data_IF_994292945368
#
_entry.id   IF_994292945368
#
_cell.length_a   1.000
_cell.length_b   1.000
_cell.length_c   1.000
_cell.angle_alpha   90.00
_cell.angle_beta   90.00
_cell.angle_gamma   90.00
#
_symmetry.space_group_name_H-M   'P 1'
#
loop_
_entity.id
_entity.type
_entity.pdbx_description
1 polymer ?
#
# COMPACT_ATOMS: atom_id res chain seq x y z
N UNK A 1 64.14 14.60 25.41
CA UNK A 1 63.68 14.05 26.44
C UNK A 1 62.28 13.37 25.39
N UNK A 2 62.80 12.89 23.93
CA UNK A 2 61.00 12.52 23.05
C UNK A 2 61.85 11.79 22.18
N UNK A 3 63.01 10.49 22.82
CA UNK A 3 63.52 9.94 21.90
C UNK A 3 63.91 8.50 22.46
N UNK A 4 63.38 8.07 23.75
CA UNK A 4 63.67 6.77 24.31
C UNK A 4 62.50 5.82 23.56
N UNK A 5 61.20 6.42 23.19
CA UNK A 5 60.21 5.54 23.37
C UNK A 5 60.14 4.88 21.93
N UNK A 6 61.11 5.22 21.08
CA UNK A 6 60.98 4.19 19.78
C UNK A 6 61.68 2.73 19.72
N UNK A 7 62.63 2.29 20.21
CA UNK A 7 63.31 1.70 20.46
C UNK A 7 62.94 0.12 20.98
N UNK A 8 61.99 0.32 21.62
CA UNK A 8 61.71 -1.02 22.40
C UNK A 8 60.28 -1.97 21.21
N UNK A 9 59.75 -1.16 20.32
CA UNK A 9 59.23 -2.42 19.27
C UNK A 9 59.68 -2.95 18.35
N UNK A 10 60.77 -2.52 17.76
CA UNK A 10 61.90 -2.93 17.17
C UNK A 10 62.31 -4.13 17.80
N UNK A 11 63.28 -4.05 19.25
CA UNK A 11 63.61 -4.96 19.84
C UNK A 11 63.08 -5.50 20.52
N UNK A 12 61.60 -5.99 20.08
CA UNK A 12 60.83 -7.07 20.49
C UNK A 12 60.01 -8.31 19.48
N UNK A 13 60.54 -7.20 17.56
CA UNK A 13 60.78 -8.48 16.88
C UNK A 13 62.04 -9.11 16.90
N UNK A 14 62.76 -8.35 16.97
CA UNK A 14 64.28 -8.56 16.89
C UNK A 14 64.57 -10.26 17.75
N UNK A 15 64.19 -9.88 19.17
CA UNK A 15 63.64 -11.13 20.23
C UNK A 15 63.31 -12.12 19.79
N UNK A 16 61.70 -11.73 19.12
CA UNK A 16 61.08 -12.84 18.55
C UNK A 16 61.45 -13.96 17.19
N UNK A 17 62.16 -13.05 16.50
CA UNK A 17 63.05 -13.78 15.60
C UNK A 17 63.97 -14.50 16.00
N UNK A 18 64.96 -14.05 16.71
CA UNK A 18 65.79 -14.78 17.34
C UNK A 18 65.03 -16.13 17.87
N UNK A 19 64.67 -15.93 18.95
CA UNK A 19 64.18 -17.35 19.56
C UNK A 19 63.47 -17.99 18.85
N UNK A 20 62.66 -17.71 17.49
CA UNK A 20 61.93 -18.61 16.78
C UNK A 20 62.98 -19.55 15.96
N UNK A 21 63.78 -18.42 15.11
CA UNK A 21 64.71 -19.02 14.72
C UNK A 21 65.85 -20.32 15.21
N UNK A 22 65.50 -20.20 16.87
CA UNK A 22 66.19 -21.48 17.26
C UNK A 22 65.25 -22.68 18.37
N UNK A 23 63.88 -22.33 18.04
CA UNK A 23 62.92 -23.47 18.23
C UNK A 23 62.65 -23.63 19.72
N UNK A 24 63.25 -22.49 20.69
CA UNK A 24 62.96 -21.78 21.57
C UNK A 24 61.26 -21.13 22.15
N UNK A 25 60.21 -21.89 21.39
CA UNK A 25 58.76 -21.17 21.08
C UNK A 25 58.66 -21.26 22.65
N UNK A 26 58.32 -22.34 23.24
CA UNK A 26 57.90 -22.38 24.62
C UNK A 26 58.28 -21.89 26.06
N UNK A 27 59.71 -21.15 26.21
CA UNK A 27 60.05 -20.52 26.64
C UNK A 27 60.16 -18.57 26.51
N UNK A 28 60.13 -18.90 24.79
CA UNK A 28 59.16 -17.40 24.65
C UNK A 28 57.78 -17.09 25.01
N UNK A 29 57.14 -17.95 24.99
CA UNK A 29 55.61 -17.82 25.05
C UNK A 29 55.64 -17.58 27.03
N UNK A 30 55.84 -17.87 27.60
CA UNK A 30 56.25 -18.21 28.73
C UNK A 30 56.85 -16.73 29.07
N UNK A 31 58.10 -16.21 28.71
CA UNK A 31 58.74 -15.43 28.96
C UNK A 31 57.47 -13.92 28.95
N UNK A 32 56.73 -14.05 27.75
CA UNK A 32 55.64 -13.21 26.82
C UNK A 32 54.13 -12.86 28.21
N UNK A 33 54.02 -14.17 28.74
CA UNK A 33 52.71 -14.49 29.38
C UNK A 33 53.55 -13.80 30.83
N UNK A 34 54.65 -13.86 31.39
CA UNK A 34 55.03 -12.79 32.65
C UNK A 34 55.44 -11.80 31.84
N UNK A 35 55.44 -11.30 31.09
CA UNK A 35 55.37 -9.60 30.54
C UNK A 35 54.18 -9.05 30.68
N UNK A 36 53.16 -9.67 30.41
CA UNK A 36 51.51 -9.35 30.33
C UNK A 36 51.26 -8.47 31.97
N UNK A 37 52.06 -9.03 33.09
CA UNK A 37 51.80 -8.54 34.49
C UNK A 37 52.37 -7.73 34.84
N UNK A 38 53.13 -6.79 34.05
CA UNK A 38 53.87 -5.59 34.52
C UNK A 38 53.29 -4.20 33.88
N UNK A 39 53.02 -3.47 35.07
CA UNK A 39 52.23 -1.95 35.05
C UNK A 39 52.36 -1.31 33.46
N UNK A 40 53.49 -1.66 32.95
CA UNK A 40 54.09 -0.83 31.27
C UNK A 40 54.25 -1.73 30.58
N UNK A 41 53.53 -2.81 30.37
CA UNK A 41 53.25 -3.91 29.17
C UNK A 41 52.74 -2.77 28.04
N UNK A 42 53.90 -2.82 26.34
CA UNK A 42 53.67 -1.79 25.68
C UNK A 42 52.24 -2.84 25.07
N UNK A 43 51.55 -2.36 23.74
CA UNK A 43 50.60 -3.22 23.00
C UNK A 43 51.69 -4.19 22.04
N UNK A 44 52.47 -3.54 21.76
CA UNK A 44 53.71 -4.72 21.08
C UNK A 44 53.86 -6.05 21.47
N UNK A 45 53.37 -6.19 23.18
CA UNK A 45 53.59 -7.50 23.83
C UNK A 45 52.23 -8.59 23.91
N UNK A 46 51.55 -7.26 23.59
CA UNK A 46 50.12 -8.19 23.47
C UNK A 46 49.91 -8.89 22.17
N UNK A 47 50.20 -7.97 21.03
CA UNK A 47 50.28 -8.97 19.51
C UNK A 47 51.36 -9.66 19.52
N UNK A 48 52.67 -9.30 19.34
CA UNK A 48 53.29 -10.23 19.52
C UNK A 48 52.87 -11.96 20.02
N UNK A 49 52.51 -11.84 21.32
CA UNK A 49 52.03 -13.22 21.85
C UNK A 49 50.70 -13.75 21.21
N UNK A 50 50.02 -12.66 20.77
CA UNK A 50 48.94 -13.47 20.24
C UNK A 50 49.19 -13.83 18.56
N UNK A 51 50.35 -13.43 17.90
CA UNK A 51 50.84 -14.05 16.69
C UNK A 51 51.68 -15.69 17.20
N UNK A 52 52.18 -15.18 18.46
CA UNK A 52 52.91 -16.88 18.77
C UNK A 52 51.69 -17.80 19.11
N UNK A 53 50.59 -16.98 20.07
CA UNK A 53 49.64 -18.08 20.02
C UNK A 53 48.78 -18.51 18.95
N UNK A 54 48.74 -17.89 17.79
CA UNK A 54 48.41 -18.24 16.52
C UNK A 54 48.98 -19.16 15.85
N UNK A 55 50.72 -19.34 15.92
CA UNK A 55 51.45 -20.30 15.55
C UNK A 55 51.39 -21.73 16.02
N UNK A 56 51.51 -21.13 17.52
CA UNK A 56 52.19 -22.49 18.11
C UNK A 56 50.54 -23.22 19.36
N UNK A 57 49.83 -22.17 19.58
CA UNK A 57 49.27 -22.84 20.62
C UNK A 57 47.73 -22.14 20.41
N UNK A 58 46.73 -22.88 19.34
CA UNK A 58 45.04 -21.94 18.92
C UNK A 58 44.93 -22.31 20.42
N UNK A 59 44.17 -23.15 20.77
CA UNK A 59 43.42 -22.58 22.17
C UNK A 59 43.33 -22.07 22.79
N UNK A 60 44.28 -21.16 23.18
CA UNK A 60 44.20 -19.74 23.86
C UNK A 60 44.19 -18.71 23.29
N UNK A 61 44.32 -18.38 21.98
CA UNK A 61 44.33 -17.46 21.10
C UNK A 61 42.85 -16.76 21.43
N UNK A 62 41.60 -17.27 21.37
CA UNK A 62 40.44 -16.87 21.93
C UNK A 62 40.17 -16.46 23.17
N UNK A 63 40.82 -16.72 24.10
CA UNK A 63 40.75 -16.28 25.56
C UNK A 63 41.96 -14.83 25.29
N UNK A 64 42.90 -15.24 24.96
CA UNK A 64 43.72 -13.64 24.58
C UNK A 64 43.20 -12.61 24.38
N UNK A 65 42.37 -13.20 22.70
CA UNK A 65 41.85 -11.52 21.98
C UNK A 65 40.71 -11.06 22.82
N UNK A 66 39.59 -12.07 23.63
CA UNK A 66 38.56 -11.74 24.33
C UNK A 66 39.15 -10.84 25.53
N UNK A 67 40.28 -11.12 25.93
CA UNK A 67 40.38 -10.40 27.41
C UNK A 67 41.56 -9.02 26.84
N UNK A 68 42.07 -8.83 25.77
CA UNK A 68 43.10 -7.98 25.34
C UNK A 68 42.92 -6.91 24.17
N UNK A 69 41.74 -7.11 23.79
CA UNK A 69 41.21 -6.22 22.42
C UNK A 69 41.28 -4.83 21.94
N UNK A 70 41.15 -4.26 23.15
CA UNK A 70 41.60 -3.00 23.22
C UNK A 70 43.22 -2.70 23.36
N UNK A 71 43.94 -3.37 23.44
CA UNK A 71 45.31 -3.07 23.46
C UNK A 71 46.24 -4.21 22.90
N UNK A 72 45.68 -4.63 21.43
CA UNK A 72 46.18 -5.38 20.23
C UNK A 72 46.42 -4.49 19.05
N UNK A 73 46.99 -4.62 17.85
CA UNK A 73 47.27 -4.38 16.78
C UNK A 73 46.38 -5.26 15.86
N UNK A 74 45.01 -4.71 16.21
CA UNK A 74 44.35 -5.71 15.55
C UNK A 74 44.37 -5.86 13.67
N UNK A 75 44.91 -5.20 12.64
CA UNK A 75 45.35 -5.30 11.42
C UNK A 75 46.71 -6.65 11.43
N UNK A 76 47.66 -6.28 12.18
CA UNK A 76 48.97 -7.74 12.22
C UNK A 76 48.16 -9.01 12.27
N UNK A 77 47.48 -8.66 13.83
CA UNK A 77 46.88 -9.88 14.17
C UNK A 77 45.53 -11.21 13.25
N UNK A 78 44.90 -9.96 12.28
CA UNK A 78 44.29 -10.80 11.26
C UNK A 78 45.21 -11.29 10.16
N UNK A 79 45.93 -10.70 9.57
CA UNK A 79 47.22 -10.90 8.60
C UNK A 79 47.44 -12.40 9.15
N UNK A 80 48.27 -12.30 10.83
CA UNK A 80 48.64 -13.90 11.46
C UNK A 80 47.41 -14.56 11.25
N UNK A 81 46.19 -14.53 11.74
CA UNK A 81 44.67 -16.11 11.79
C UNK A 81 44.66 -15.99 10.26
N UNK A 82 44.84 -14.99 9.64
CA UNK A 82 44.21 -15.59 8.15
C UNK A 82 45.99 -16.93 7.30
N UNK A 83 46.63 -16.33 7.42
CA UNK A 83 47.80 -16.96 7.29
C UNK A 83 47.96 -18.46 8.27
N UNK A 84 47.49 -18.34 9.57
CA UNK A 84 47.04 -19.96 10.19
C UNK A 84 45.87 -20.25 10.13
N UNK A 85 44.97 -19.78 9.13
CA UNK A 85 43.59 -20.10 8.85
C UNK A 85 42.80 -20.38 10.13
N UNK A 86 42.89 -19.26 11.28
CA UNK A 86 42.01 -19.34 12.59
C UNK A 86 40.89 -18.64 12.34
N UNK A 87 39.56 -19.03 11.86
CA UNK A 87 38.38 -18.57 10.54
C UNK A 87 37.49 -18.13 12.52
N UNK A 88 37.67 -18.82 13.32
CA UNK A 88 36.74 -18.18 14.55
C UNK A 88 37.09 -17.19 15.66
N UNK A 89 38.48 -17.11 15.94
CA UNK A 89 39.47 -16.16 15.92
C UNK A 89 39.20 -14.86 14.85
N UNK A 90 39.86 -15.20 13.37
CA UNK A 90 39.51 -14.15 12.47
C UNK A 90 38.27 -13.16 12.44
N UNK A 91 36.94 -13.86 12.52
CA UNK A 91 35.85 -13.39 12.54
C UNK A 91 35.65 -12.50 13.87
N UNK A 92 35.90 -13.03 15.12
CA UNK A 92 36.21 -12.23 16.73
C UNK A 92 37.42 -11.07 16.09
N UNK A 93 38.03 -11.16 15.54
CA UNK A 93 39.28 -9.46 14.87
C UNK A 93 38.24 -8.68 14.52
N UNK A 94 37.72 -9.17 13.17
CA UNK A 94 37.21 -8.12 11.66
C UNK A 94 35.40 -7.28 12.78
N UNK A 95 34.94 -8.53 13.60
CA UNK A 95 33.69 -7.39 14.41
C UNK A 95 34.48 -6.35 15.48
N UNK A 96 35.57 -6.78 16.35
CA UNK A 96 35.79 -5.44 16.71
C UNK A 96 36.75 -4.62 15.99
N UNK A 97 37.35 -4.78 15.08
CA UNK A 97 37.53 -3.65 14.25
C UNK A 97 36.39 -3.23 13.50
N UNK A 98 34.76 -3.29 13.43
CA UNK A 98 33.83 -3.25 12.77
C UNK A 98 34.31 -2.88 11.43
N UNK A 99 35.25 -4.09 10.56
CA UNK A 99 34.98 -4.97 9.43
C UNK A 99 33.98 -5.66 8.92
N UNK A 100 32.64 -5.55 9.28
CA UNK A 100 31.51 -6.35 9.29
C UNK A 100 31.64 -7.06 8.06
N UNK A 101 31.81 -6.46 6.80
CA UNK A 101 32.04 -6.70 5.55
C UNK A 101 32.76 -8.16 5.53
N UNK A 102 34.04 -7.96 5.81
CA UNK A 102 34.89 -9.18 5.75
C UNK A 102 34.87 -10.20 6.78
N UNK A 103 34.25 -10.19 7.95
CA UNK A 103 33.78 -10.64 8.83
C UNK A 103 33.16 -11.92 8.15
N UNK A 104 31.34 -10.95 7.58
CA UNK A 104 30.23 -11.86 6.78
C UNK A 104 30.82 -12.88 5.88
N UNK A 105 32.18 -12.01 5.11
CA UNK A 105 32.47 -13.20 4.07
C UNK A 105 33.32 -14.40 4.76
N UNK A 106 34.10 -14.14 5.66
CA UNK A 106 34.54 -15.07 6.27
C UNK A 106 34.10 -16.67 6.74
N UNK A 107 32.26 -15.64 7.63
CA UNK A 107 31.64 -16.61 7.97
C UNK A 107 31.32 -17.79 6.98
N UNK A 108 30.88 -17.65 6.25
CA UNK A 108 30.30 -17.78 4.86
C UNK A 108 30.85 -18.74 3.89
N UNK A 109 32.25 -18.20 3.92
CA UNK A 109 33.50 -19.41 3.14
C UNK A 109 33.68 -20.49 3.92
N UNK A 110 34.19 -19.57 4.90
CA UNK A 110 34.37 -21.36 5.97
C UNK A 110 33.58 -21.69 7.37
N UNK A 111 31.90 -21.89 6.76
CA UNK A 111 30.90 -21.74 7.39
C UNK A 111 31.51 -23.47 8.74
N UNK A 112 31.92 -24.31 8.63
CA UNK A 112 32.00 -25.39 9.26
C UNK A 112 32.47 -24.90 11.13
N UNK A 113 33.80 -23.99 10.68
CA UNK A 113 34.27 -23.45 11.99
C UNK A 113 33.72 -22.64 12.60
N UNK A 114 33.55 -21.16 11.35
CA UNK A 114 32.74 -19.24 12.41
C UNK A 114 31.72 -19.53 12.61
N UNK A 115 31.03 -20.38 12.01
CA UNK A 115 29.06 -19.94 11.72
C UNK A 115 28.72 -20.14 13.23
N UNK A 116 28.33 -19.06 13.56
CA UNK A 116 27.07 -18.98 14.62
C UNK A 116 25.75 -18.41 14.18
N UNK A 117 24.64 -18.85 14.15
CA UNK A 117 23.35 -18.09 13.68
C UNK A 117 23.40 -16.72 14.70
N UNK A 118 23.53 -16.72 15.52
CA UNK A 118 23.33 -15.93 16.55
C UNK A 118 23.75 -14.01 15.92
N UNK A 119 25.40 -14.46 15.95
CA UNK A 119 26.41 -14.01 15.56
C UNK A 119 26.50 -12.89 14.01
N UNK A 120 25.83 -14.32 13.36
CA UNK A 120 25.72 -13.58 12.23
C UNK A 120 24.08 -12.83 11.57
N UNK A 121 23.65 -13.18 11.94
CA UNK A 121 22.37 -11.99 12.29
C UNK A 121 23.10 -10.53 12.94
N UNK A 122 23.61 -10.04 14.17
CA UNK A 122 24.03 -9.12 14.55
C UNK A 122 25.43 -8.68 13.49
N UNK A 123 25.95 -9.46 12.97
CA UNK A 123 26.87 -8.85 11.83
C UNK A 123 26.17 -8.05 10.65
N UNK A 124 25.27 -9.46 10.26
CA UNK A 124 24.36 -8.76 8.82
C UNK A 124 23.86 -7.29 8.71
N UNK A 125 23.27 -7.47 10.33
CA UNK A 125 22.46 -6.16 10.18
C UNK A 125 23.50 -4.61 10.34
N UNK A 126 25.02 -5.31 10.62
CA UNK A 126 25.58 -3.98 10.17
C UNK A 126 26.36 -3.95 9.22
N UNK A 127 26.50 -4.60 7.85
CA UNK A 127 26.84 -4.63 6.76
C UNK A 127 26.85 -3.99 6.18
N UNK A 128 27.27 -3.40 5.54
CA UNK A 128 27.49 -1.67 4.45
C UNK A 128 27.37 -2.53 3.04
N UNK A 129 27.87 -3.53 2.68
CA UNK A 129 27.23 -3.95 1.53
C UNK A 129 26.78 -4.88 1.01
N UNK A 130 25.65 -4.39 0.15
CA UNK A 130 24.61 -4.72 -0.09
C UNK A 130 24.26 -6.38 -1.04
N UNK A 131 25.48 -6.68 -1.26
CA UNK A 131 25.91 -7.75 -2.27
C UNK A 131 26.40 -9.01 -1.40
N UNK A 132 26.83 -8.53 -0.23
CA UNK A 132 27.32 -9.55 0.94
C UNK A 132 25.40 -10.37 1.16
N UNK A 133 24.68 -9.37 1.50
CA UNK A 133 23.49 -10.20 1.78
C UNK A 133 22.71 -11.14 0.43
N UNK A 134 22.71 -11.16 -0.75
CA UNK A 134 22.03 -11.69 -1.30
C UNK A 134 23.61 -13.33 -1.77
N UNK A 135 24.80 -12.99 -1.37
CA UNK A 135 25.40 -14.01 -0.97
C UNK A 135 24.98 -15.17 0.44
N UNK A 136 24.56 -13.57 1.32
CA UNK A 136 24.82 -14.73 2.06
C UNK A 136 23.19 -15.47 2.39
N UNK A 137 22.24 -15.02 1.23
CA UNK A 137 20.81 -15.49 1.36
C UNK A 137 21.27 -16.91 0.70
N UNK A 138 22.11 -17.20 -0.49
CA UNK A 138 22.13 -18.22 -1.26
C UNK A 138 23.25 -19.32 0.09
N UNK A 139 24.52 -18.79 0.45
CA UNK A 139 24.72 -19.62 1.38
C UNK A 139 23.66 -20.44 2.60
N UNK A 140 22.42 -19.58 3.41
CA UNK A 140 21.82 -20.11 4.08
C UNK A 140 20.59 -21.06 3.14
N UNK A 141 20.48 -20.45 1.81
CA UNK A 141 19.55 -21.47 1.31
C UNK A 141 20.50 -23.00 0.86
N UNK A 142 21.89 -23.11 0.69
CA UNK A 142 22.50 -24.24 0.38
C UNK A 142 22.67 -25.33 2.18
N UNK A 143 23.31 -24.53 2.74
CA UNK A 143 23.31 -25.04 4.50
C UNK A 143 22.30 -25.22 4.91
N UNK A 144 21.26 -24.01 5.37
CA UNK A 144 20.71 -23.85 6.40
C UNK A 144 19.39 -23.63 6.08
N UNK A 145 18.47 -24.22 5.30
CA UNK A 145 16.97 -23.99 4.99
C UNK A 145 16.00 -23.54 5.99
N UNK A 146 16.33 -24.12 7.18
CA UNK A 146 15.25 -23.84 8.22
C UNK A 146 15.46 -22.26 8.86
N UNK A 147 16.50 -21.87 8.41
CA UNK A 147 17.16 -20.79 9.52
C UNK A 147 16.85 -19.22 8.42
N UNK A 148 16.58 -19.19 7.74
CA UNK A 148 16.43 -18.17 5.91
C UNK A 148 15.60 -17.01 6.58
N UNK A 149 13.98 -17.70 7.00
CA UNK A 149 13.13 -16.50 7.42
C UNK A 149 13.68 -15.59 8.44
N UNK A 150 14.52 -16.28 9.74
CA UNK A 150 14.94 -15.40 10.86
C UNK A 150 15.89 -14.74 10.50
N UNK A 151 16.79 -15.16 9.20
CA UNK A 151 17.35 -13.83 8.08
C UNK A 151 16.78 -12.97 8.33
N UNK A 152 15.95 -13.16 7.26
CA UNK A 152 15.31 -12.58 5.96
C UNK A 152 14.39 -11.30 6.65
N UNK A 153 13.79 -11.69 7.95
CA UNK A 153 13.20 -11.19 8.39
C UNK A 153 13.76 -9.73 9.10
N UNK A 154 14.95 -9.94 9.78
CA UNK A 154 15.98 -9.32 9.98
C UNK A 154 16.54 -7.95 9.46
N UNK A 155 16.87 -8.70 7.78
CA UNK A 155 17.56 -8.27 6.45
C UNK A 155 16.18 -6.90 6.01
N UNK A 156 14.88 -7.32 6.34
CA UNK A 156 13.81 -7.20 5.25
C UNK A 156 13.86 -5.53 4.89
N UNK A 157 14.53 -4.57 6.18
CA UNK A 157 14.13 -3.06 5.90
C UNK A 157 15.70 -2.60 4.94
N UNK A 158 16.62 -3.68 4.47
CA UNK A 158 17.43 -3.48 3.20
C UNK A 158 17.54 -3.81 2.22
N UNK A 159 16.70 -5.34 2.28
CA UNK A 159 17.00 -6.28 0.93
C UNK A 159 15.51 -5.78 -0.17
N UNK A 160 16.56 -5.37 -1.18
CA UNK A 160 15.68 -5.51 -2.38
C UNK A 160 15.00 -6.87 -2.40
N UNK A 161 13.36 -6.89 -1.77
CA UNK A 161 12.20 -8.22 -2.02
C UNK A 161 12.37 -8.90 -3.41
N UNK A 162 12.36 -7.86 -4.89
CA UNK A 162 12.53 -8.47 -5.87
C UNK A 162 13.32 -9.43 -6.25
N UNK A 163 14.75 -9.04 -6.04
CA UNK A 163 16.03 -10.07 -6.22
C UNK A 163 15.90 -11.03 -5.12
N UNK A 164 15.64 -11.08 -4.33
CA UNK A 164 15.00 -12.21 -3.26
C UNK A 164 14.14 -13.22 -4.02
N UNK A 165 13.15 -12.72 -4.34
CA UNK A 165 11.87 -13.83 -4.91
C UNK A 165 12.76 -14.38 -6.16
N UNK A 166 13.56 -13.48 -6.92
CA UNK A 166 14.27 -14.37 -8.10
C UNK A 166 14.78 -15.09 -8.14
N UNK A 167 16.18 -15.08 -6.93
CA UNK A 167 16.98 -15.98 -6.12
C UNK A 167 16.03 -17.52 -5.94
N UNK A 168 15.16 -16.86 -4.71
CA UNK A 168 14.50 -18.41 -4.17
C UNK A 168 13.23 -18.96 -5.62
N UNK A 169 13.09 -18.53 -6.72
CA UNK A 169 12.11 -18.66 -7.74
C UNK A 169 13.18 -19.69 -8.38
N UNK A 170 14.48 -19.40 -8.55
CA UNK A 170 15.55 -20.15 -9.58
C UNK A 170 15.93 -21.22 -8.70
N UNK A 171 16.23 -21.31 -7.24
CA UNK A 171 16.25 -22.37 -6.70
C UNK A 171 14.80 -22.99 -6.38
N UNK A 172 13.83 -22.95 -6.72
CA UNK A 172 12.42 -23.66 -6.64
C UNK A 172 11.45 -24.22 -5.36
N UNK A 173 12.37 -23.20 -4.09
CA UNK A 173 11.91 -23.23 -2.80
C UNK A 173 11.53 -21.90 -2.62
N UNK A 174 10.31 -21.73 -3.53
CA UNK A 174 9.67 -20.83 -2.77
C UNK A 174 8.78 -20.96 -1.64
N UNK A 175 8.58 -21.74 -1.80
CA UNK A 175 7.13 -22.28 0.07
C UNK A 175 7.90 -21.91 1.51
N UNK A 176 9.22 -22.48 1.23
CA UNK A 176 10.01 -21.66 2.63
C UNK A 176 10.15 -20.66 2.90
N UNK A 177 9.88 -19.69 2.02
CA UNK A 177 10.33 -18.65 2.10
C UNK A 177 8.82 -17.60 2.18
N UNK A 178 7.82 -18.46 2.29
CA UNK A 178 6.45 -17.87 2.69
C UNK A 178 6.17 -17.14 3.72
N UNK A 179 6.80 -17.33 4.84
CA UNK A 179 6.17 -16.99 6.23
C UNK A 179 6.84 -15.13 6.10
N UNK A 180 8.34 -15.27 5.47
CA UNK A 180 8.90 -14.26 5.23
C UNK A 180 8.17 -12.97 3.79
N UNK A 181 7.71 -13.74 3.13
CA UNK A 181 7.08 -13.31 1.94
C UNK A 181 5.72 -12.18 2.40
N UNK A 182 4.96 -13.25 3.28
CA UNK A 182 3.70 -12.71 4.27
C UNK A 182 3.88 -11.57 4.95
N UNK A 183 5.18 -11.41 5.27
CA UNK A 183 5.65 -9.95 6.73
C UNK A 183 6.24 -9.04 5.77
N UNK A 184 6.93 -8.85 4.58
CA UNK A 184 6.82 -8.14 3.52
C UNK A 184 6.30 -7.60 2.82
N UNK A 185 4.49 -8.16 2.77
CA UNK A 185 3.59 -8.03 1.91
C UNK A 185 2.91 -6.97 1.85
N UNK A 186 3.23 -6.33 3.26
CA UNK A 186 2.70 -4.64 3.41
C UNK A 186 3.66 -3.55 2.82
N UNK A 187 4.47 -3.91 1.83
CA UNK A 187 5.34 -3.39 1.31
C UNK A 187 5.03 -3.40 -0.62
N UNK A 188 3.64 -3.71 -0.53
CA UNK A 188 3.32 -4.07 -1.79
C UNK A 188 4.00 -4.49 -3.25
N UNK A 189 5.28 -5.57 -3.08
CA UNK A 189 5.71 -4.94 -4.49
C UNK A 189 5.03 -6.15 -5.08
N UNK A 190 5.31 -6.07 -6.37
CA UNK A 190 4.63 -6.75 -7.28
C UNK A 190 5.10 -7.97 -7.90
N UNK A 191 6.66 -8.52 -7.43
CA UNK A 191 7.39 -9.52 -8.06
C UNK A 191 7.07 -10.75 -6.49
N UNK A 192 6.68 -9.88 -4.89
CA UNK A 192 6.14 -10.49 -3.94
C UNK A 192 5.31 -11.12 -4.08
N UNK A 193 4.04 -10.48 -4.21
CA UNK A 193 2.62 -10.55 -4.45
C UNK A 193 1.96 -11.42 -5.84
N UNK A 194 2.92 -11.37 -6.76
CA UNK A 194 2.64 -12.70 -7.73
C UNK A 194 3.30 -13.78 -7.14
N UNK A 195 4.50 -13.89 -6.58
CA UNK A 195 4.89 -15.05 -6.31
C UNK A 195 3.85 -15.87 -5.22
N UNK A 196 3.59 -15.03 -4.21
CA UNK A 196 2.57 -15.34 -3.17
C UNK A 196 1.18 -15.89 -3.96
N UNK A 197 0.94 -15.47 -4.55
CA UNK A 197 -0.38 -15.61 -5.26
C UNK A 197 -0.17 -16.77 -6.08
N UNK A 198 1.27 -16.94 -6.65
CA UNK A 198 1.31 -18.21 -7.06
C UNK A 198 1.30 -19.58 -6.41
N UNK A 199 1.87 -19.49 -4.97
CA UNK A 199 2.24 -20.11 -4.19
C UNK A 199 0.77 -20.61 -3.65
N UNK A 200 -0.57 -19.39 -3.37
CA UNK A 200 -1.70 -19.65 -2.59
C UNK A 200 -2.62 -20.66 -3.72
N UNK A 201 -1.69 -20.31 -5.44
CA UNK A 201 -2.62 -21.33 -6.01
C UNK A 201 -2.31 -23.08 -6.11
N UNK A 202 -1.02 -22.84 -5.86
CA UNK A 202 -0.47 -24.27 -5.80
C UNK A 202 -0.70 -24.79 -4.53
N UNK A 203 -1.00 -23.93 -3.20
CA UNK A 203 -1.47 -24.60 -2.35
C UNK A 203 -3.03 -24.72 -2.19
N UNK A 204 -3.39 -24.60 -3.23
CA UNK A 204 -5.45 -23.91 -2.93
C UNK A 204 -5.90 -23.33 -1.77
N UNK A 205 -5.69 -22.63 -1.13
CA UNK A 205 -5.47 -21.49 0.01
C UNK A 205 -6.53 -20.04 -0.90
N UNK A 206 -8.01 -20.78 -0.71
CA UNK A 206 -8.52 -19.44 -1.66
C UNK A 206 -8.84 -18.53 -0.54
N UNK A 207 -8.91 -18.40 0.84
CA UNK A 207 -8.83 -17.54 1.73
C UNK A 207 -7.97 -16.71 1.35
N UNK A 208 -6.72 -16.99 1.83
CA UNK A 208 -5.72 -16.04 2.05
C UNK A 208 -5.37 -15.61 0.83
N UNK A 209 -5.81 -16.07 -0.74
CA UNK A 209 -5.57 -15.31 -1.80
C UNK A 209 -6.57 -14.66 -2.06
N UNK A 210 -7.88 -14.12 -1.43
CA UNK A 210 -8.75 -13.63 -1.57
C UNK A 210 -8.34 -12.16 -0.59
N UNK A 211 -7.62 -12.51 0.66
CA UNK A 211 -7.14 -11.24 1.21
C UNK A 211 -6.12 -10.47 1.04
N UNK A 212 -5.11 -11.57 0.22
CA UNK A 212 -4.01 -10.67 -0.67
C UNK A 212 -4.53 -10.05 -1.30
N UNK A 213 -5.00 -10.27 -2.12
CA UNK A 213 -5.77 -9.45 -3.60
C UNK A 213 -6.43 -8.33 -3.33
N UNK A 214 -6.87 -8.44 -1.84
CA UNK A 214 -8.31 -7.37 -1.43
C UNK A 214 -7.07 -6.27 -1.06
N UNK A 215 -6.35 -6.20 -0.42
CA UNK A 215 -5.33 -5.68 0.95
C UNK A 215 -4.05 -5.29 -0.22
N UNK A 216 -3.78 -5.84 -1.45
CA UNK A 216 -2.46 -5.57 -2.23
C UNK A 216 -2.96 -5.57 -3.30
N UNK A 217 -2.73 -4.50 -4.38
CA UNK A 217 -3.35 -4.09 -5.67
C UNK A 217 -2.29 -4.83 -6.71
N UNK A 218 -1.19 -4.23 -6.20
CA UNK A 218 0.00 -4.24 -6.76
C UNK A 218 0.44 -5.78 -7.67
N UNK A 219 0.17 -6.32 -8.56
CA UNK A 219 0.32 -7.22 -9.01
C UNK A 219 -0.21 -7.58 -10.63
N UNK A 220 0.14 -8.57 -11.77
CA UNK A 220 -0.28 -9.18 -12.58
C UNK A 220 -1.92 -9.83 -12.38
N UNK A 221 -3.26 -8.63 -12.31
CA UNK A 221 -4.31 -8.99 -12.41
C UNK A 221 -5.10 -9.74 -13.28
N UNK A 222 -4.57 -9.36 -14.96
CA UNK A 222 -5.04 -10.50 -15.93
C UNK A 222 -3.95 -11.89 -16.10
N UNK A 223 -3.20 -11.72 -15.90
CA UNK A 223 -2.28 -13.55 -15.89
C UNK A 223 -2.45 -14.15 -14.99
N UNK A 224 -2.78 -13.86 -13.77
CA UNK A 224 -3.44 -14.07 -12.57
C UNK A 224 -4.83 -14.65 -12.99
N UNK A 225 -5.46 -14.10 -13.15
CA UNK A 225 -6.82 -14.19 -13.77
C UNK A 225 -7.49 -15.46 -14.78
N UNK A 226 -6.70 -15.41 -15.68
CA UNK A 226 -6.26 -15.90 -16.96
C UNK A 226 -5.92 -17.39 -16.53
N UNK A 227 -4.69 -17.77 -15.31
CA UNK A 227 -4.26 -18.92 -14.62
C UNK A 227 -5.30 -19.48 -13.87
N UNK A 228 -6.14 -19.05 -13.05
CA UNK A 228 -7.29 -19.40 -12.49
C UNK A 228 -8.12 -19.52 -13.16
N UNK A 229 -7.86 -19.13 -14.24
CA UNK A 229 -9.72 -19.48 -15.03
C UNK A 229 -9.70 -21.08 -15.63
N UNK A 230 -8.83 -21.35 -15.48
CA UNK A 230 -8.22 -23.17 -15.84
C UNK A 230 -8.16 -23.92 -14.55
N UNK A 231 -8.56 -23.30 -13.52
CA UNK A 231 -8.35 -24.47 -12.41
C UNK A 231 -9.73 -25.39 -11.89
N UNK A 232 -9.73 -26.32 -11.42
CA UNK A 232 -10.63 -26.99 -11.37
C UNK A 232 -11.23 -26.97 -10.27
N UNK A 233 -10.49 -26.27 -9.39
CA UNK A 233 -11.29 -25.83 -8.05
C UNK A 233 -12.62 -24.73 -8.38
N UNK A 234 -14.16 -24.83 -7.94
CA UNK A 234 -14.83 -23.71 -8.19
C UNK A 234 -14.58 -22.28 -7.12
N UNK A 235 -14.27 -22.66 -6.18
CA UNK A 235 -13.58 -20.94 -5.64
C UNK A 235 -12.29 -20.39 -5.68
N UNK A 236 -11.82 -21.16 -6.71
CA UNK A 236 -10.52 -20.29 -7.43
C UNK A 236 -11.16 -19.20 -8.36
N UNK A 237 -11.89 -20.11 -9.84
CA UNK A 237 -12.41 -19.18 -10.65
C UNK A 237 -13.53 -18.11 -10.23
N UNK A 238 -14.30 -18.35 -9.19
CA UNK A 238 -14.75 -17.55 -8.33
C UNK A 238 -13.74 -16.49 -8.41
N UNK A 239 -12.52 -16.32 -7.59
CA UNK A 239 -11.74 -15.42 -7.09
C UNK A 239 -11.39 -15.00 -8.49
N UNK A 240 -11.40 -15.59 -10.03
CA UNK A 240 -10.65 -15.12 -10.91
C UNK A 240 -11.90 -14.52 -11.65
N UNK A 241 -13.21 -14.62 -11.23
CA UNK A 241 -14.42 -13.80 -11.63
C UNK A 241 -14.23 -12.27 -10.68
N UNK A 242 -13.64 -12.14 -9.27
CA UNK A 242 -13.79 -11.22 -8.36
C UNK A 242 -12.58 -10.46 -8.78
N UNK A 243 -11.03 -11.05 -9.23
CA UNK A 243 -10.20 -10.54 -10.27
C UNK A 243 -10.44 -9.73 -11.13
N UNK A 244 -11.32 -10.41 -12.19
CA UNK A 244 -11.75 -9.70 -13.49
C UNK A 244 -12.60 -8.37 -13.11
N UNK A 245 -13.40 -8.34 -11.79
CA UNK A 245 -14.52 -7.33 -11.65
C UNK A 245 -13.94 -6.38 -11.17
N UNK A 246 -12.88 -6.58 -10.15
CA UNK A 246 -11.91 -5.53 -9.55
C UNK A 246 -10.65 -4.74 -11.10
N UNK A 247 -10.37 -5.46 -11.70
CA UNK A 247 -9.60 -5.03 -13.09
C UNK A 247 -10.51 -4.14 -14.18
N UNK A 248 -12.10 -3.99 -14.01
CA UNK A 248 -13.04 -3.45 -14.94
C UNK A 248 -13.11 -4.22 -15.92
N UNK A 249 -12.91 -5.65 -15.74
CA UNK A 249 -12.95 -6.33 -17.33
C UNK A 249 -14.49 -7.39 -17.50
N UNK A 250 -15.46 -6.55 -16.93
CA UNK A 250 -16.74 -6.88 -16.75
C UNK A 250 -17.18 -7.95 -18.00
N UNK A 251 -17.43 -8.15 -19.20
CA UNK A 251 -17.32 -9.50 -20.19
C UNK A 251 -16.36 -10.59 -19.85
N UNK A 252 -15.34 -10.88 -19.00
CA UNK A 252 -14.82 -11.55 -19.43
C UNK A 252 -14.83 -12.22 -17.25
N UNK A 253 -15.53 -11.56 -16.57
CA UNK A 253 -15.81 -12.04 -15.41
C UNK A 253 -17.42 -12.54 -15.89
N UNK A 254 -18.28 -11.91 -16.03
CA UNK A 254 -19.77 -12.66 -16.53
C UNK A 254 -19.25 -13.49 -17.42
N UNK A 255 -18.68 -13.70 -18.47
CA UNK A 255 -18.53 -15.05 -19.11
C UNK A 255 -17.52 -16.32 -18.60
N UNK A 256 -16.84 -16.15 -17.48
CA UNK A 256 -16.50 -17.34 -16.76
C UNK A 256 -17.51 -17.36 -15.78
N UNK A 257 -18.37 -16.63 -14.87
CA UNK A 257 -19.43 -16.80 -14.17
C UNK A 257 -20.34 -17.84 -15.08
N UNK A 258 -21.32 -17.70 -16.37
CA UNK A 258 -21.48 -17.94 -16.79
C UNK A 258 -21.23 -19.73 -17.38
N UNK A 259 -20.26 -19.88 -17.52
CA UNK A 259 -19.60 -21.15 -17.28
C UNK A 259 -19.88 -21.92 -15.99
N UNK A 260 -19.57 -21.40 -15.27
CA UNK A 260 -19.40 -22.17 -13.85
C UNK A 260 -21.23 -21.88 -13.18
N UNK A 261 -21.92 -21.35 -14.18
CA UNK A 261 -23.31 -21.11 -13.62
C UNK A 261 -23.31 -20.66 -11.99
N UNK A 262 -22.61 -20.16 -11.60
CA UNK A 262 -22.56 -18.82 -10.64
C UNK A 262 -23.27 -17.36 -10.91
N UNK A 263 -24.94 -17.64 -11.04
CA UNK A 263 -25.69 -16.96 -11.09
C UNK A 263 -26.02 -15.47 -10.46
N UNK A 264 -25.63 -16.04 -9.04
CA UNK A 264 -25.58 -14.61 -8.13
C UNK A 264 -24.41 -13.72 -8.32
N UNK A 265 -23.13 -14.05 -8.67
CA UNK A 265 -22.16 -13.29 -8.90
C UNK A 265 -22.32 -12.77 -10.10
N UNK A 266 -22.82 -13.33 -10.96
CA UNK A 266 -22.63 -12.57 -12.20
C UNK A 266 -24.02 -11.47 -12.29
N UNK A 267 -24.89 -11.49 -11.34
CA UNK A 267 -25.64 -10.65 -11.44
C UNK A 267 -25.31 -9.53 -10.48
N UNK A 268 -24.70 -9.86 -9.78
CA UNK A 268 -23.93 -8.32 -8.81
C UNK A 268 -22.34 -8.01 -9.62
N UNK A 269 -21.93 -8.29 -10.64
CA UNK A 269 -21.00 -8.13 -11.76
C UNK A 269 -21.75 -7.42 -12.37
N UNK A 270 -22.44 -8.08 -13.09
CA UNK A 270 -23.44 -6.88 -13.55
C UNK A 270 -24.05 -5.22 -13.47
N UNK A 271 -24.81 -5.82 -12.36
CA UNK A 271 -25.09 -4.56 -11.43
C UNK A 271 -24.13 -3.76 -11.14
N UNK A 272 -23.14 -3.74 -10.99
CA UNK A 272 -21.60 -2.94 -10.56
C UNK A 272 -20.94 -2.65 -11.95
N UNK A 273 -21.11 -3.22 -12.95
CA UNK A 273 -20.76 -2.99 -14.18
C UNK A 273 -21.69 -1.83 -14.67
N UNK A 274 -22.42 -1.35 -14.60
CA UNK A 274 -23.38 -0.18 -14.58
C UNK A 274 -24.00 0.02 -16.65
N UNK A 275 -23.25 -1.03 -17.24
CA UNK A 275 -23.23 -1.34 -18.75
C UNK A 275 -24.73 -2.28 -19.25
N UNK A 276 -25.41 -1.24 -19.86
CA UNK A 276 -26.84 -1.71 -20.14
C UNK A 276 -27.40 -2.99 -21.40
N UNK A 277 -26.04 -2.79 -22.02
CA UNK A 277 -25.91 -3.96 -22.86
C UNK A 277 -25.60 -5.38 -22.26
N UNK A 278 -24.65 -5.34 -21.40
CA UNK A 278 -24.23 -6.50 -20.78
C UNK A 278 -25.61 -6.94 -19.88
N UNK A 279 -26.28 -6.14 -19.42
CA UNK A 279 -27.59 -6.59 -18.49
C UNK A 279 -28.49 -7.30 -19.62
N UNK A 280 -28.72 -6.45 -21.04
CA UNK A 280 -30.27 -6.98 -21.62
C UNK A 280 -29.03 -8.09 -22.09
N UNK A 281 -27.81 -8.77 -22.85
CA UNK A 281 -27.49 -9.93 -22.75
C UNK A 281 -27.11 -10.87 -22.11
N UNK A 282 -27.64 -10.57 -20.40
CA UNK A 282 -27.59 -11.60 -19.42
C UNK A 282 -28.79 -11.91 -19.10
N UNK A 283 -29.74 -10.99 -19.41
CA UNK A 283 -31.00 -11.66 -19.27
C UNK A 283 -31.53 -12.48 -20.37
N UNK A 284 -31.10 -12.43 -21.86
CA UNK A 284 -31.38 -13.46 -22.71
C UNK A 284 -30.62 -14.87 -22.56
N UNK A 285 -29.49 -14.90 -21.68
CA UNK A 285 -29.00 -15.71 -21.26
C UNK A 285 -29.74 -16.62 -20.14
N UNK A 286 -30.29 -15.69 -19.48
CA UNK A 286 -30.99 -16.81 -18.50
C UNK A 286 -32.65 -17.04 -18.73
N UNK A 287 -32.92 -16.97 -20.21
CA UNK A 287 -33.73 -16.58 -21.04
C UNK A 287 -33.93 -18.15 -21.61
N UNK A 288 -32.45 -18.25 -22.34
CA UNK A 288 -32.05 -19.12 -23.26
C UNK A 288 -31.81 -20.86 -22.22
N UNK A 289 -31.37 -20.38 -20.95
CA UNK A 289 -31.14 -21.60 -19.98
C UNK A 289 -32.00 -21.99 -19.12
N UNK A 290 -33.37 -21.31 -19.34
CA UNK A 290 -34.76 -21.51 -18.93
C UNK A 290 -34.90 -21.36 -17.44
N UNK A 291 -33.88 -21.06 -16.87
CA UNK A 291 -34.60 -20.31 -15.35
C UNK A 291 -34.60 -19.31 -14.76
N UNK A 292 -35.92 -19.36 -14.85
CA UNK A 292 -36.93 -18.22 -14.71
C UNK A 292 -36.81 -17.51 -13.43
N UNK A 293 -36.17 -17.79 -12.29
CA UNK A 293 -35.95 -17.24 -10.76
C UNK A 293 -34.72 -16.69 -11.03
N UNK A 294 -34.22 -16.88 -12.02
CA UNK A 294 -33.05 -15.84 -11.85
C UNK A 294 -33.39 -14.24 -12.56
N UNK A 295 -34.32 -14.80 -14.00
CA UNK A 295 -34.15 -13.73 -14.57
C UNK A 295 -34.85 -12.55 -13.63
N UNK A 296 -35.95 -13.16 -12.36
CA UNK A 296 -36.64 -12.09 -11.88
C UNK A 296 -35.19 -11.56 -10.58
N UNK A 297 -34.72 -12.18 -10.41
CA UNK A 297 -33.70 -11.40 -9.67
C UNK A 297 -32.97 -10.76 -10.07
N UNK A 298 -32.34 -10.98 -11.20
CA UNK A 298 -31.35 -10.09 -12.04
C UNK A 298 -32.50 -8.97 -12.69
N UNK A 299 -33.51 -8.51 -12.82
CA UNK A 299 -34.48 -7.54 -13.03
C UNK A 299 -34.69 -6.69 -11.83
N UNK A 300 -34.20 -7.12 -10.59
CA UNK A 300 -33.99 -6.79 -9.30
C UNK A 300 -32.73 -5.97 -8.91
N UNK A 301 -31.90 -6.57 -9.65
CA UNK A 301 -30.04 -6.56 -8.78
C UNK A 301 -30.01 -5.38 -10.28
N UNK A 302 -30.37 -5.78 -11.08
CA UNK A 302 -29.94 -4.54 -12.36
C UNK A 302 -31.27 -3.38 -12.24
N UNK A 303 -31.89 -3.29 -11.22
CA UNK A 303 -33.21 -2.39 -11.49
C UNK A 303 -32.99 -1.27 -12.51
N UNK A 304 -31.83 -0.72 -12.14
CA UNK A 304 -31.26 1.02 -12.68
C UNK A 304 -30.94 0.86 -14.21
N UNK A 305 -30.29 -0.36 -14.42
CA UNK A 305 -29.78 -0.51 -15.75
C UNK A 305 -30.59 -0.82 -16.99
N UNK A 306 -31.57 -1.96 -16.66
CA UNK A 306 -32.84 -2.57 -17.50
C UNK A 306 -33.60 -1.44 -17.81
N UNK A 307 -34.10 -1.35 -19.27
CA UNK A 307 -35.40 -0.48 -19.53
C UNK A 307 -36.40 -1.58 -19.82
N UNK A 308 -37.42 -1.23 -19.24
CA UNK A 308 -38.52 -1.29 -19.16
C UNK A 308 -39.19 -2.34 -20.51
N UNK A 309 -39.20 -1.40 -21.06
CA UNK A 309 -39.70 -2.12 -22.48
C UNK A 309 -39.04 -3.07 -22.94
N UNK A 310 -37.64 -3.05 -23.09
CA UNK A 310 -36.94 -4.71 -23.01
C UNK A 310 -37.07 -5.89 -22.21
N UNK A 311 -37.33 -5.19 -21.18
CA UNK A 311 -37.89 -6.47 -20.05
C UNK A 311 -38.84 -6.84 -20.03
N UNK A 312 -40.11 -6.06 -20.76
CA UNK A 312 -41.61 -6.61 -21.12
C UNK A 312 -41.75 -7.28 -22.14
N UNK A 313 -40.94 -6.87 -23.32
CA UNK A 313 -40.68 -7.65 -24.34
C UNK A 313 -39.97 -9.12 -24.25
N UNK A 314 -39.12 -9.33 -23.57
CA UNK A 314 -38.48 -10.50 -23.19
C UNK A 314 -39.17 -11.30 -22.20
N UNK A 315 -40.15 -10.78 -21.32
CA UNK A 315 -40.70 -11.30 -20.25
C UNK A 315 -41.88 -11.88 -21.30
N UNK A 316 -42.94 -11.39 -21.82
CA UNK A 316 -44.06 -11.12 -22.62
C UNK A 316 -43.36 -12.13 -23.99
N UNK A 317 -42.35 -12.32 -24.29
CA UNK A 317 -42.27 -13.32 -26.13
C UNK A 317 -41.84 -14.83 -25.09
N UNK A 318 -41.29 -14.75 -23.92
CA UNK A 318 -41.20 -15.98 -23.40
C UNK A 318 -41.96 -16.63 -22.50
N UNK A 319 -43.25 -15.98 -21.85
CA UNK A 319 -44.39 -16.51 -21.52
C UNK A 319 -43.67 -16.35 -19.56
N UNK A 320 -43.46 -15.33 -18.91
CA UNK A 320 -42.31 -15.00 -17.36
C UNK A 320 -43.21 -13.62 -17.48
N UNK A 321 -44.17 -13.28 -17.61
CA UNK A 321 -44.82 -12.11 -17.16
C UNK A 321 -45.21 -11.80 -15.72
N UNK A 322 -45.26 -12.95 -15.47
CA UNK A 322 -45.28 -13.53 -13.91
C UNK A 322 -44.58 -13.28 -13.27
N UNK A 323 -43.05 -13.39 -13.95
CA UNK A 323 -41.93 -12.97 -12.51
C UNK A 323 -41.40 -11.60 -12.64
N UNK A 324 -41.88 -10.81 -13.57
CA UNK A 324 -41.54 -9.64 -14.17
C UNK A 324 -42.42 -8.81 -13.29
N UNK A 325 -43.10 -9.33 -12.82
CA UNK A 325 -44.73 -8.27 -12.49
C UNK A 325 -43.75 -7.54 -11.52
N UNK A 326 -43.57 -7.74 -10.16
CA UNK A 326 -42.89 -6.71 -9.47
C UNK A 326 -42.04 -5.64 -9.69
N UNK A 327 -40.89 -6.12 -10.46
CA UNK A 327 -40.52 -5.19 -10.96
C UNK A 327 -41.30 -4.35 -12.07
N UNK A 328 -42.31 -4.25 -12.66
CA UNK A 328 -43.34 -3.37 -12.83
C UNK A 328 -44.32 -2.59 -12.34
N UNK A 329 -44.75 -3.17 -10.83
CA UNK A 329 -45.02 -2.10 -10.04
C UNK A 329 -44.32 -1.27 -9.49
N UNK A 330 -43.07 -1.77 -9.19
CA UNK A 330 -41.82 -0.74 -8.59
C UNK A 330 -41.41 0.15 -9.65
N UNK A 331 -41.46 -0.18 -10.87
CA UNK A 331 -41.32 1.23 -11.67
C UNK A 331 -42.39 1.96 -11.87
N UNK A 332 -43.45 1.77 -12.09
CA UNK A 332 -44.68 1.92 -12.14
C UNK A 332 -44.65 2.95 -10.80
N UNK A 333 -44.96 2.35 -9.76
CA UNK A 333 -44.92 3.46 -8.48
C UNK A 333 -44.37 4.55 -8.14
N UNK A 334 -42.54 4.37 -8.64
CA UNK A 334 -41.65 5.23 -9.02
C UNK A 334 -41.88 6.38 -9.81
N UNK A 335 -42.47 6.00 -10.85
CA UNK A 335 -42.49 7.14 -11.91
C UNK A 335 -44.01 7.50 -12.05
N UNK A 336 -44.89 7.54 -10.96
CA UNK A 336 -46.07 8.15 -10.73
C UNK A 336 -45.78 9.01 -9.46
N UNK A 337 -44.42 8.13 -8.40
CA UNK A 337 -44.28 9.39 -7.50
C UNK A 337 -43.27 10.09 -7.94
N UNK A 338 -42.55 10.43 -8.69
CA UNK A 338 -41.76 11.14 -9.52
C UNK A 338 -42.40 12.19 -10.11
N UNK A 339 -43.69 11.62 -11.42
CA UNK A 339 -44.87 12.55 -11.60
C UNK A 339 -45.08 13.45 -10.83
N UNK A 340 -46.12 13.46 -9.58
CA UNK A 340 -46.46 13.67 -8.61
C UNK A 340 -45.82 14.86 -7.90
N UNK A 341 -44.52 14.43 -7.81
CA UNK A 341 -43.90 15.41 -7.05
C UNK A 341 -43.35 16.52 -7.89
N UNK A 342 -42.96 15.83 -9.49
CA UNK A 342 -42.51 17.46 -10.40
C UNK A 342 -43.88 17.99 -10.82
N UNK A 343 -45.51 17.58 -10.55
CA UNK A 343 -46.60 18.41 -10.48
C UNK A 343 -46.56 19.65 -9.27
N UNK A 344 -46.26 18.79 -8.36
CA UNK A 344 -46.25 19.54 -7.03
C UNK A 344 -45.17 21.05 -7.11
N UNK A 345 -44.21 20.11 -7.29
CA UNK A 345 -42.44 21.57 -7.78
C UNK A 345 -43.71 22.59 -8.44
N UNK A 346 -43.55 21.99 -9.74
CA UNK A 346 -44.48 22.82 -11.02
C UNK A 346 -45.39 23.72 -10.46
N UNK A 347 -46.51 22.98 -10.13
CA UNK A 347 -47.68 24.13 -8.67
C UNK A 347 -47.11 24.69 -8.14
N UNK A 348 -46.59 24.80 -7.28
CA UNK A 348 -45.82 25.75 -6.29
C UNK A 348 -44.89 26.83 -6.65
N UNK A 349 -44.05 26.78 -8.01
CA UNK A 349 -43.50 27.54 -8.61
C UNK A 349 -44.51 28.23 -9.57
N UNK A 350 -45.37 27.62 -9.89
CA UNK A 350 -46.54 29.00 -10.93
C UNK A 350 -47.63 29.36 -9.36
N UNK A 351 -47.32 29.28 -8.57
CA UNK A 351 -47.92 29.62 -7.31
C UNK A 351 -46.96 30.89 -6.70
N UNK A 352 -45.60 30.61 -6.80
CA UNK A 352 -44.97 31.87 -6.40
C UNK A 352 -44.64 32.96 -7.47
N UNK A 353 -44.45 32.37 -8.92
CA UNK A 353 -44.68 33.29 -9.87
C UNK A 353 -46.08 34.16 -10.07
N UNK A 354 -46.99 33.65 -8.94
CA UNK A 354 -48.28 34.15 -9.38
C UNK A 354 -48.30 34.88 -8.42
N UNK A 355 -47.34 34.76 -7.02
CA UNK A 355 -47.60 35.73 -5.87
C UNK A 355 -46.58 37.02 -6.43
N UNK A 356 -45.59 36.33 -7.25
CA UNK A 356 -44.60 37.94 -7.09
C UNK A 356 -45.34 38.26 -8.33
N UNK A 357 -46.24 37.76 -9.33
CA UNK A 357 -47.17 39.30 -10.14
C UNK A 357 -48.08 39.35 -9.50
N UNK A 358 -48.85 38.76 -8.20
CA UNK A 358 -49.84 39.70 -6.90
C UNK A 358 -49.04 40.81 -6.71
N UNK A 359 -48.00 40.38 -6.26
CA UNK A 359 -47.43 41.33 -5.27
C UNK A 359 -46.62 42.74 -6.30
N UNK A 360 -46.14 42.43 -7.85
CA UNK A 360 -46.11 43.58 -8.43
C UNK A 360 -47.45 43.89 -8.84
N UNK A 361 -48.63 43.70 -9.17
CA UNK A 361 -50.36 44.10 -9.33
C UNK A 361 -50.17 45.31 -8.40
N UNK A 362 -49.84 44.51 -6.95
CA UNK A 362 -50.42 45.33 -5.86
C UNK A 362 -49.56 46.64 -5.42
N UNK A 363 -48.37 46.29 -5.72
CA UNK A 363 -46.86 47.56 -6.26
C UNK A 363 -47.89 48.82 -7.10
N UNK A 364 -47.99 48.18 -8.34
CA UNK A 364 -48.14 48.84 -9.33
C UNK A 364 -49.56 49.75 -8.60
N UNK A 365 -51.07 49.04 -7.80
CA UNK A 365 -51.88 49.60 -7.89
C UNK A 365 -51.73 50.74 -6.56
N UNK A 366 -50.99 50.44 -5.77
CA UNK A 366 -50.41 51.50 -4.67
C UNK A 366 -49.73 52.49 -5.20
N UNK A 367 -49.06 52.35 -6.46
CA UNK A 367 -48.43 53.72 -7.01
C UNK A 367 -49.40 54.30 -7.73
N UNK A 368 -50.45 53.72 -8.30
CA UNK A 368 -51.84 54.37 -8.72
C UNK A 368 -52.56 55.27 -8.03
N UNK A 369 -52.92 54.45 -6.59
CA UNK A 369 -53.55 55.51 -5.46
C UNK A 369 -52.84 56.42 -5.01
N UNK A 370 -51.21 56.82 -5.34
CA UNK A 370 -50.45 57.35 -4.79
C UNK A 370 -50.52 58.79 -5.45
N UNK A 371 -50.30 58.63 -6.89
CA UNK A 371 -50.73 59.36 -8.08
C UNK A 371 -52.21 60.23 -7.76
N UNK A 372 -53.48 59.38 -7.24
CA UNK A 372 -54.49 60.40 -7.11
C UNK A 372 -54.63 61.18 -5.87
N UNK A 373 -53.75 60.96 -4.94
CA UNK A 373 -53.85 62.07 -3.60
C UNK A 373 -52.51 63.37 -3.35
N UNK A 374 -52.19 63.68 -4.78
CA UNK A 374 -51.68 65.19 -5.45
C UNK A 374 -52.46 66.08 -5.65
N UNK A 375 -53.23 67.01 -4.99
CA UNK A 375 -54.28 67.66 -4.55
C UNK A 375 -54.17 68.94 -6.02
N UNK A 376 -55.02 69.18 -7.25
CA UNK A 376 -55.28 69.84 -7.58
C UNK A 376 -55.19 71.54 -7.32
N UNK A 377 -54.29 72.16 -7.65
CA UNK A 377 -54.47 73.65 -7.53
C UNK A 377 -53.98 73.99 -9.14
N UNK A 378 -55.47 74.81 -9.66
CA UNK A 378 -55.52 75.78 -10.74
C UNK A 378 -54.86 77.08 -10.64
N UNK A 379 -55.34 78.21 -11.48
CA UNK A 379 -55.76 78.26 -12.39
C UNK A 379 -55.17 78.78 -13.67
N UNK A 380 -55.64 78.79 -15.19
CA UNK A 380 -55.33 79.97 -15.80
C UNK A 380 -55.92 79.65 -17.48
N UNK A 381 -56.85 79.96 -18.22
CA UNK A 381 -57.29 79.90 -19.18
C UNK A 381 -57.00 80.64 -20.77
N UNK A 382 -57.87 81.19 -21.87
CA UNK A 382 -58.36 80.17 -22.62
C UNK A 382 -57.65 80.38 -24.26
N UNK A 383 -57.02 79.59 -24.85
CA UNK A 383 -57.20 79.61 -26.36
C UNK A 383 -56.57 78.41 -27.21
N UNK A 384 -57.31 78.23 -28.22
CA UNK A 384 -58.27 78.46 -29.52
C UNK A 384 -56.81 78.24 -30.66
N UNK A 385 -57.10 77.17 -30.89
CA UNK A 385 -56.94 77.18 -32.83
C UNK A 385 -55.92 75.55 -32.80
N UNK A 386 -57.00 74.73 -33.71
CA UNK A 386 -55.90 74.27 -35.06
C UNK A 386 -55.47 73.01 -35.25
N UNK A 387 -55.25 72.52 -36.23
CA UNK A 387 -55.44 70.84 -36.07
C UNK A 387 -53.97 70.29 -36.47
N UNK A 388 -54.14 68.96 -37.21
CA UNK A 388 -53.56 67.56 -37.05
C UNK A 388 -51.97 67.89 -38.32
N UNK A 389 -50.96 66.89 -37.73
CA UNK A 389 -50.79 65.87 -38.23
C UNK A 389 -50.57 64.01 -37.83
N UNK A 390 -50.91 63.11 -38.21
CA UNK A 390 -50.92 62.09 -39.44
C UNK A 390 -49.95 61.02 -39.77
N UNK A 391 -49.38 60.24 -39.60
CA UNK A 391 -48.46 59.25 -40.52
C UNK A 391 -47.20 59.21 -39.68
N UNK A 392 -46.88 57.68 -39.38
CA UNK A 392 -46.74 56.62 -40.47
C UNK A 392 -46.15 55.74 -40.37
N UNK A 393 -46.42 54.65 -40.05
CA UNK A 393 -46.08 53.32 -40.87
C UNK A 393 -44.30 52.67 -41.29
N UNK A 394 -44.27 51.65 -40.67
CA UNK A 394 -42.94 51.29 -41.68
C UNK A 394 -41.57 50.66 -41.03
N UNK A 395 -41.81 49.19 -40.46
CA UNK A 395 -40.52 48.45 -40.88
C UNK A 395 -38.95 48.42 -40.30
N UNK A 396 -38.36 46.90 -40.10
CA UNK A 396 -37.12 47.14 -39.16
C UNK A 396 -35.96 46.70 -40.20
N UNK A 397 -34.59 47.17 -39.87
CA UNK A 397 -34.02 45.80 -39.94
C UNK A 397 -32.64 45.03 -38.62
N UNK A 398 -32.71 44.21 -38.64
CA UNK A 398 -31.35 43.60 -37.91
C UNK A 398 -30.06 44.30 -38.24
N UNK A 399 -29.66 43.73 -37.07
CA UNK A 399 -27.54 43.60 -37.28
C UNK A 399 -26.91 43.63 -36.36
N UNK A 400 -26.11 43.23 -35.43
CA UNK A 400 -24.77 42.69 -35.55
C UNK A 400 -23.94 43.32 -34.38
N UNK A 401 -22.60 42.06 -33.90
CA UNK A 401 -21.90 42.56 -33.20
C UNK A 401 -22.06 43.01 -31.58
N UNK A 402 -21.03 42.23 -31.42
CA UNK A 402 -19.96 41.42 -30.90
C UNK A 402 -19.48 41.46 -29.19
N UNK A 403 -18.41 40.45 -28.97
CA UNK A 403 -17.47 40.30 -28.23
C UNK A 403 -16.45 41.20 -28.30
N UNK A 404 -15.53 41.60 -27.93
CA UNK A 404 -14.82 40.86 -26.19
C UNK A 404 -14.61 42.06 -24.94
N UNK A 405 -13.81 41.85 -24.33
CA UNK A 405 -12.65 40.47 -23.51
C UNK A 405 -12.64 40.71 -22.15
N UNK A 406 -11.89 39.67 -21.76
CA UNK A 406 -10.98 39.12 -20.64
C UNK A 406 -10.05 40.22 -20.35
N UNK A 407 -10.14 40.79 -18.97
CA UNK A 407 -8.54 41.18 -18.66
C UNK A 407 -8.92 40.65 -17.10
N UNK A 408 -8.36 39.84 -15.66
CA UNK A 408 -7.16 40.32 -15.56
C UNK A 408 -7.14 39.76 -14.09
N UNK A 409 -6.65 38.88 -13.32
CA UNK A 409 -5.17 39.02 -12.69
C UNK A 409 -5.42 39.29 -11.08
N UNK A 410 -4.28 38.40 -10.84
CA UNK A 410 -3.90 38.92 -9.44
C UNK A 410 -4.58 37.49 -8.16
N UNK A 411 -3.70 36.55 -7.89
CA UNK A 411 -3.41 35.99 -6.61
C UNK A 411 -2.10 36.10 -6.24
N UNK A 412 -1.90 36.32 -5.04
CA UNK A 412 -1.12 36.44 -4.18
C UNK A 412 -1.71 36.01 -2.56
N UNK A 413 -1.42 34.87 -1.52
CA UNK A 413 -1.78 34.26 -0.24
C UNK A 413 -1.85 35.03 0.94
N UNK A 414 -3.01 34.96 1.77
CA UNK A 414 -2.73 35.28 3.04
C UNK A 414 -2.67 33.96 3.75
N UNK A 415 -1.46 33.95 4.70
CA UNK A 415 -2.12 33.09 6.00
C UNK A 415 -2.99 33.30 6.89
N UNK A 416 -3.42 32.28 7.81
CA UNK A 416 -4.40 32.76 9.02
C UNK A 416 -4.62 31.56 9.99
N UNK A 417 -3.53 31.66 11.20
CA UNK A 417 -3.78 31.07 11.81
C UNK A 417 -4.57 29.85 12.44
N UNK A 418 -3.96 28.75 13.36
CA UNK A 418 -4.28 27.63 14.24
C UNK A 418 -5.81 27.98 15.26
N UNK A 419 -6.48 26.82 14.98
CA UNK A 419 -7.54 26.73 16.14
C UNK A 419 -7.00 25.23 16.94
N UNK A 420 -6.92 25.57 17.86
CA UNK A 420 -6.68 23.94 19.10
C UNK A 420 -8.26 23.80 19.41
N UNK A 421 -8.79 22.09 19.78
CA UNK A 421 -9.72 21.62 20.09
C UNK A 421 -10.13 22.06 21.11
N UNK A 422 -11.61 22.36 21.73
CA UNK A 422 -12.21 22.44 22.47
C UNK A 422 -12.38 21.03 23.29
N UNK A 423 -12.20 20.62 24.78
CA UNK A 423 -12.35 19.79 25.55
C UNK A 423 -13.55 20.03 26.48
N UNK A 424 -14.64 19.05 26.28
CA UNK A 424 -16.24 19.21 27.46
C UNK A 424 -15.48 19.46 29.09
N UNK A 425 -16.39 20.36 29.27
CA UNK A 425 -16.25 20.32 30.39
C UNK A 425 -16.88 19.63 31.69
N UNK A 426 -16.45 19.74 32.93
CA UNK A 426 -17.66 18.59 33.74
C UNK A 426 -18.81 18.96 34.75
N UNK A 427 -19.60 18.24 34.32
CA UNK A 427 -21.09 18.36 35.39
C UNK A 427 -21.24 17.81 36.61
N UNK A 428 -21.59 18.31 37.42
CA UNK A 428 -21.77 18.21 38.82
C UNK A 428 -22.68 17.23 39.40
N UNK A 429 -22.20 16.31 40.25
CA UNK A 429 -22.83 15.47 41.28
C UNK A 429 -24.59 15.75 41.78
N UNK A 430 -25.48 15.14 41.47
CA UNK A 430 -26.54 15.28 42.24
C UNK A 430 -26.86 13.86 43.00
N UNK A 431 -27.20 13.81 44.49
CA UNK A 431 -27.11 12.65 45.15
C UNK A 431 -28.58 11.97 45.34
N UNK A 432 -28.27 10.67 45.28
CA UNK A 432 -29.41 9.87 46.10
C UNK A 432 -29.55 9.73 47.24
N UNK A 433 -30.79 9.30 48.17
CA UNK A 433 -30.25 9.47 49.11
C UNK A 433 -30.35 7.64 49.99
N UNK A 434 -30.65 7.24 51.29
CA UNK A 434 -30.00 6.07 51.76
C UNK A 434 -31.41 5.62 52.16
N UNK A 435 -31.12 4.07 52.83
CA UNK A 435 -31.90 3.27 53.77
C UNK A 435 -32.93 2.17 52.64
N UNK A 436 -32.71 0.60 52.76
CA UNK A 436 -32.33 -0.25 53.59
C UNK A 436 -33.48 -1.33 53.94
N UNK A 437 -32.77 -2.44 53.96
CA UNK A 437 -33.69 -3.56 55.02
C UNK A 437 -34.49 -4.82 54.27
N UNK A 438 -33.76 -6.08 54.21
CA UNK A 438 -34.19 -7.38 53.88
C UNK A 438 -33.41 -8.19 52.95
#
# INVERSE_FOLDING_TARGET
MRSQYHHSVDDLEEVSEYYQNRGCFNELISLMESGLGLERAHMGIFTELGVLYARYRPEKLMEHIKLFSTRLNIPKLIRACDEQQHWKELTYLYIQYDEFDNAATTIMNHSPDAWDHMQFKDVAVKVANVEIYYKAVHFYLQEHPDLINDLLNVLALRLDHTRVVDIMRKAGQLHLVKPYMVAVQSNNVSAVNEALNELYVEEEDYERLRESVDMHDNFDQIGLAQKLEKHELLEMRRIAAYIYKKAGRWKQSIALSKIDNMYKDCMETCSQSGDRELSEDLLVYFIEQGKKECFASCLFICYDLIRVDVALELAWTNNMLDFAFPYLLQFIREYTSKVDDLVKDRIELQKEEKAKEQEEKDVVAQQNMYAQLLPLALPAPPGMGGPPPMGGMGMPPMGGMGMPPMGGMGMPPMGGMGMPPMGPGPMPAYGMPPMGNY
#
